data_IF_905999786574
#
_entry.id   IF_905999786574
#
_cell.length_a   1.000
_cell.length_b   1.000
_cell.length_c   1.000
_cell.angle_alpha   90.00
_cell.angle_beta   90.00
_cell.angle_gamma   90.00
#
_symmetry.space_group_name_H-M   'P 1'
#
loop_
_entity.id
_entity.type
_entity.pdbx_description
1 polymer ?
#
# COMPACT_ATOMS: atom_id res chain seq x y z
N UNK A 1 23.69 -38.03 -13.09
CA UNK A 1 23.97 -36.58 -12.54
C UNK A 1 22.93 -36.45 -11.12
N UNK A 2 23.78 -37.32 -9.36
CA UNK A 2 22.64 -36.79 -8.66
C UNK A 2 22.84 -35.78 -8.42
N UNK A 3 21.47 -35.06 -7.98
CA UNK A 3 21.34 -33.53 -7.33
C UNK A 3 21.59 -33.50 -6.25
N UNK A 4 22.26 -33.29 -5.56
CA UNK A 4 22.66 -33.29 -3.93
C UNK A 4 21.17 -32.94 -3.27
N UNK A 5 20.84 -33.23 -1.91
CA UNK A 5 19.29 -32.96 -1.65
C UNK A 5 19.38 -31.61 -0.95
N UNK A 6 20.83 -30.85 -0.90
CA UNK A 6 21.12 -29.35 -0.40
C UNK A 6 21.36 -28.49 -1.53
N UNK A 7 20.01 -28.26 -2.37
CA UNK A 7 19.68 -27.01 -2.42
C UNK A 7 19.59 -26.25 -1.16
N UNK A 8 20.85 -25.07 -1.02
CA UNK A 8 20.83 -24.73 0.12
C UNK A 8 19.56 -23.38 0.25
N UNK A 9 18.51 -23.71 0.88
CA UNK A 9 17.55 -23.11 1.64
C UNK A 9 18.24 -21.65 1.93
N UNK A 10 18.21 -20.79 1.34
CA UNK A 10 18.95 -19.50 1.98
C UNK A 10 18.51 -19.50 3.26
N UNK A 11 19.58 -20.25 4.00
CA UNK A 11 19.19 -20.16 5.58
C UNK A 11 19.22 -18.79 5.76
N UNK A 12 17.76 -18.33 6.81
CA UNK A 12 17.79 -17.24 7.35
C UNK A 12 19.12 -17.24 8.33
N UNK A 13 19.35 -16.66 8.07
CA UNK A 13 20.91 -16.40 8.31
C UNK A 13 20.79 -16.30 9.86
N UNK A 14 21.24 -17.14 10.45
CA UNK A 14 21.00 -17.06 12.38
C UNK A 14 21.62 -15.42 12.88
N UNK A 15 20.94 -14.86 12.75
CA UNK A 15 21.31 -13.39 13.25
C UNK A 15 21.36 -13.65 14.44
N UNK A 16 22.78 -13.28 14.95
CA UNK A 16 22.88 -13.23 16.53
C UNK A 16 21.95 -12.28 17.30
N UNK A 17 21.67 -11.55 16.74
CA UNK A 17 20.20 -10.38 17.30
C UNK A 17 19.48 -9.92 16.74
N UNK A 18 18.26 -10.30 16.58
CA UNK A 18 17.23 -9.32 15.98
C UNK A 18 17.04 -7.72 16.05
N UNK A 19 17.20 -6.78 15.09
CA UNK A 19 17.21 -5.45 14.96
C UNK A 19 15.58 -4.77 14.30
N UNK A 20 14.56 -5.52 14.89
CA UNK A 20 13.48 -5.48 14.09
C UNK A 20 13.02 -4.41 14.98
N UNK A 21 12.80 -4.39 16.23
CA UNK A 21 12.17 -3.11 16.95
C UNK A 21 12.99 -1.97 16.91
N UNK A 22 14.32 -2.19 16.89
CA UNK A 22 15.38 -1.36 16.34
C UNK A 22 14.86 -0.50 14.91
N UNK A 23 14.50 -1.15 13.78
CA UNK A 23 14.14 -0.82 12.35
C UNK A 23 12.67 -0.15 12.80
N UNK A 24 11.89 -0.58 13.05
CA UNK A 24 10.47 -0.13 13.70
C UNK A 24 10.69 1.28 14.34
N UNK A 25 11.67 1.43 15.06
CA UNK A 25 11.57 2.74 16.49
C UNK A 25 12.50 3.73 15.57
N UNK A 26 13.91 3.11 14.72
CA UNK A 26 14.04 4.08 13.88
C UNK A 26 13.35 4.88 12.77
N UNK A 27 12.44 4.13 12.01
CA UNK A 27 12.10 4.38 11.25
C UNK A 27 10.81 5.65 11.66
N UNK A 28 10.05 5.83 12.72
CA UNK A 28 9.07 6.00 13.26
C UNK A 28 9.65 7.19 13.93
N UNK A 29 10.98 7.68 14.69
CA UNK A 29 11.45 8.36 15.19
C UNK A 29 12.12 9.59 14.07
N UNK A 30 12.36 8.68 12.57
CA UNK A 30 13.04 9.41 11.67
C UNK A 30 11.64 10.34 11.17
N UNK A 31 10.81 9.64 10.94
CA UNK A 31 9.63 10.16 9.98
C UNK A 31 9.12 11.33 11.56
N UNK A 32 8.84 10.67 12.48
CA UNK A 32 8.47 11.73 13.71
C UNK A 32 9.12 13.08 13.66
N UNK A 33 10.46 12.79 13.92
CA UNK A 33 11.51 14.17 13.14
C UNK A 33 11.58 15.25 12.38
N UNK A 34 10.72 14.70 10.68
CA UNK A 34 10.68 14.88 9.81
C UNK A 34 9.43 15.61 9.68
N UNK A 35 8.62 15.24 10.38
CA UNK A 35 7.29 15.90 10.13
C UNK A 35 6.97 16.75 11.50
N UNK A 36 7.50 16.76 12.84
CA UNK A 36 7.38 17.77 13.83
C UNK A 36 7.86 19.18 13.37
N UNK A 37 8.73 19.83 12.53
CA UNK A 37 8.52 21.04 12.24
C UNK A 37 7.01 22.17 11.74
N UNK A 38 6.96 20.99 11.00
CA UNK A 38 5.39 20.98 10.09
C UNK A 38 4.01 20.98 11.52
N UNK A 39 3.88 20.39 12.31
CA UNK A 39 3.42 19.68 12.82
C UNK A 39 2.94 21.13 14.11
N UNK A 40 4.32 21.46 14.27
CA UNK A 40 4.09 22.58 15.39
C UNK A 40 4.05 23.78 14.58
N UNK A 41 4.46 24.22 14.03
CA UNK A 41 4.47 25.66 13.50
C UNK A 41 2.80 25.67 12.71
N UNK A 42 1.90 24.46 12.47
CA UNK A 42 0.14 24.55 12.04
C UNK A 42 -0.40 24.45 13.60
N UNK A 43 0.09 24.48 14.60
CA UNK A 43 -0.43 24.00 15.57
C UNK A 43 -0.84 22.73 16.12
N UNK A 44 -0.06 21.82 16.00
CA UNK A 44 -0.58 20.47 15.68
C UNK A 44 -1.42 19.93 14.60
N UNK A 45 -1.37 20.51 13.38
CA UNK A 45 -2.14 20.60 12.19
C UNK A 45 -1.22 19.58 11.18
N UNK A 46 -1.39 19.10 10.05
CA UNK A 46 -0.34 18.96 9.33
C UNK A 46 -0.92 19.06 7.88
N UNK A 47 -0.53 20.79 7.42
CA UNK A 47 -1.22 21.08 5.99
C UNK A 47 -0.19 20.92 5.09
N UNK A 48 -0.61 19.93 3.93
CA UNK A 48 0.59 19.86 2.63
C UNK A 48 0.12 20.52 1.41
N UNK A 49 -0.26 19.67 0.80
CA UNK A 49 -0.94 19.90 -0.45
C UNK A 49 -2.04 19.31 -1.12
N UNK A 50 -2.96 20.38 -1.88
CA UNK A 50 -4.15 19.40 -2.71
C UNK A 50 -4.37 18.36 -2.06
N UNK A 51 -4.79 17.09 -2.70
CA UNK A 51 -5.51 16.29 -2.03
C UNK A 51 -5.00 16.03 -0.63
N UNK A 52 -4.22 16.20 -0.29
CA UNK A 52 -3.71 15.68 1.51
C UNK A 52 -5.17 16.69 2.15
N UNK A 53 -5.21 18.25 1.75
CA UNK A 53 -5.88 18.84 2.56
C UNK A 53 -7.28 18.95 2.18
N UNK A 54 -7.51 18.61 0.86
CA UNK A 54 -8.91 19.03 0.34
C UNK A 54 -9.69 17.41 0.75
N UNK A 55 -9.45 16.33 0.17
CA UNK A 55 -9.65 15.03 0.95
C UNK A 55 -9.36 14.44 1.83
N UNK A 56 -8.09 13.90 2.17
CA UNK A 56 -7.66 13.08 3.13
C UNK A 56 -8.03 13.76 5.08
N UNK A 57 -7.65 14.52 4.89
CA UNK A 57 -8.05 15.35 6.33
C UNK A 57 -9.75 15.44 6.74
N UNK A 58 -10.63 15.66 5.30
CA UNK A 58 -11.99 15.60 5.49
C UNK A 58 -12.01 14.28 5.09
N UNK A 59 -12.24 13.08 4.83
CA UNK A 59 -12.57 11.66 4.32
C UNK A 59 -12.49 11.02 5.80
N UNK A 60 -11.05 10.90 6.33
CA UNK A 60 -10.88 10.61 7.44
C UNK A 60 -12.17 11.25 8.59
N UNK A 61 -12.21 12.46 9.03
CA UNK A 61 -13.01 13.25 9.68
C UNK A 61 -14.25 12.91 9.53
N UNK A 62 -14.75 13.05 7.74
CA UNK A 62 -16.42 12.34 7.72
C UNK A 62 -16.40 10.77 7.55
N UNK A 63 -15.63 9.90 7.40
CA UNK A 63 -16.02 8.34 7.37
C UNK A 63 -15.71 8.16 9.39
N UNK A 64 -14.59 8.60 9.79
CA UNK A 64 -15.07 8.14 11.78
C UNK A 64 -16.03 8.70 12.25
N UNK A 65 -17.10 9.49 11.60
CA UNK A 65 -18.26 10.34 12.02
C UNK A 65 -19.48 9.30 11.97
N UNK A 66 -19.28 8.97 10.72
CA UNK A 66 -20.18 8.13 9.73
C UNK A 66 -19.86 6.48 10.30
N UNK A 67 -18.81 6.17 9.95
CA UNK A 67 -19.18 4.93 10.90
C UNK A 67 -19.47 4.81 12.20
N UNK A 68 -19.29 5.72 13.32
CA UNK A 68 -19.28 5.79 14.94
C UNK A 68 -21.01 6.54 14.62
N UNK A 69 -22.08 6.80 13.83
CA UNK A 69 -23.35 6.91 14.00
C UNK A 69 -23.23 8.53 14.21
N UNK A 70 -22.01 9.29 14.50
CA UNK A 70 -21.95 10.69 15.23
C UNK A 70 -22.82 11.64 14.11
N UNK A 71 -23.76 11.76 13.99
CA UNK A 71 -24.18 13.03 13.81
C UNK A 71 -24.66 13.25 12.17
N UNK A 72 -24.53 11.92 11.35
CA UNK A 72 -25.02 11.65 10.14
C UNK A 72 -26.36 10.86 10.04
N UNK A 73 -27.52 11.64 9.70
CA UNK A 73 -28.88 10.60 9.44
C UNK A 73 -28.56 9.74 8.59
N UNK A 74 -27.81 9.05 7.79
CA UNK A 74 -27.37 8.26 7.16
C UNK A 74 -26.25 7.35 7.08
N UNK A 75 -25.89 7.06 8.57
CA UNK A 75 -25.11 6.37 9.52
C UNK A 75 -25.01 5.23 8.84
N UNK A 76 -23.75 3.99 8.37
CA UNK A 76 -23.93 2.85 8.32
C UNK A 76 -24.36 1.93 9.43
N UNK A 77 -24.20 2.31 10.99
CA UNK A 77 -24.95 1.69 11.90
C UNK A 77 -26.53 1.66 12.35
N UNK A 78 -26.73 2.87 11.79
CA UNK A 78 -28.38 2.65 11.87
C UNK A 78 -29.31 2.18 10.79
N UNK A 79 -28.34 2.01 9.69
CA UNK A 79 -29.17 0.92 8.49
C UNK A 79 -27.83 0.19 7.88
N UNK A 80 -28.01 -1.32 7.99
CA UNK A 80 -27.16 -1.64 7.60
C UNK A 80 -27.37 -1.66 5.60
N UNK A 81 -28.54 -0.95 5.34
CA UNK A 81 -29.14 -1.35 3.99
C UNK A 81 -28.57 0.38 2.89
N UNK A 82 -28.36 1.01 4.09
CA UNK A 82 -28.22 2.56 3.42
C UNK A 82 -26.44 3.12 3.49
N UNK A 83 -25.93 2.39 1.98
CA UNK A 83 -24.15 2.79 1.41
C UNK A 83 -24.37 4.03 0.74
N UNK A 84 -25.76 4.63 0.55
CA UNK A 84 -25.76 6.22 -0.38
C UNK A 84 -25.94 7.42 1.09
N UNK A 85 -25.05 8.35 1.15
CA UNK A 85 -25.33 9.61 1.85
C UNK A 85 -25.10 11.36 0.97
N UNK A 86 -26.43 11.80 1.37
CA UNK A 86 -26.13 13.08 0.38
C UNK A 86 -25.11 13.90 1.04
N UNK A 87 -24.47 13.59 2.14
CA UNK A 87 -23.80 14.72 2.49
C UNK A 87 -21.76 14.10 1.43
N UNK A 88 -21.97 12.92 0.95
CA UNK A 88 -20.94 12.19 0.15
C UNK A 88 -21.29 12.99 -1.59
N UNK A 89 -20.21 13.77 -2.12
CA UNK A 89 -20.36 14.20 -3.88
C UNK A 89 -21.74 14.63 -3.92
N UNK A 90 -22.40 15.39 -3.37
CA UNK A 90 -23.46 15.67 -3.39
C UNK A 90 -24.97 14.30 -3.81
N UNK A 91 -24.57 13.66 -3.13
CA UNK A 91 -25.60 12.33 -2.68
C UNK A 91 -24.79 11.39 -3.70
N UNK A 92 -23.82 10.26 -3.07
CA UNK A 92 -23.38 9.42 -3.68
C UNK A 92 -23.19 7.87 -2.72
N UNK A 93 -23.37 6.71 -3.28
CA UNK A 93 -22.37 5.52 -2.67
C UNK A 93 -21.21 5.70 -1.61
N UNK A 94 -21.70 5.50 -0.61
CA UNK A 94 -20.18 5.77 0.34
C UNK A 94 -19.31 4.38 0.01
N UNK A 95 -19.77 3.29 -0.92
CA UNK A 95 -18.51 2.54 -1.10
C UNK A 95 -18.25 3.08 -2.77
N UNK A 96 -18.29 3.57 -3.33
CA UNK A 96 -17.73 4.19 -4.33
C UNK A 96 -17.44 5.07 -4.55
N UNK A 97 -16.92 6.43 -2.93
CA UNK A 97 -16.93 7.61 -2.66
C UNK A 97 -15.02 6.91 -1.77
N UNK A 98 -14.97 5.83 -0.87
CA UNK A 98 -14.64 5.76 -0.05
C UNK A 98 -13.82 4.57 0.26
N UNK A 99 -14.42 3.37 -0.72
CA UNK A 99 -13.31 2.31 -0.67
C UNK A 99 -12.01 1.92 -1.17
N UNK A 100 -12.13 2.96 -1.89
CA UNK A 100 -10.96 3.34 -2.42
C UNK A 100 -9.15 3.68 -1.52
N UNK A 101 -9.83 4.47 -0.71
CA UNK A 101 -9.29 5.60 -0.05
C UNK A 101 -9.21 5.33 1.38
N UNK A 102 -10.57 4.83 2.26
CA UNK A 102 -10.09 4.12 3.56
C UNK A 102 -10.75 3.18 4.05
N UNK A 103 -11.32 2.56 3.38
CA UNK A 103 -12.26 1.12 3.74
C UNK A 103 -11.69 -0.17 3.69
N UNK A 104 -10.89 0.30 3.24
CA UNK A 104 -9.36 -1.20 3.48
C UNK A 104 -8.56 -0.66 4.30
N UNK A 105 -8.12 0.42 4.59
CA UNK A 105 -6.90 0.58 5.64
C UNK A 105 -7.37 0.35 7.21
N UNK A 106 -5.92 -0.39 7.55
CA UNK A 106 -5.80 -0.87 8.80
C UNK A 106 -5.63 0.45 9.61
N UNK A 107 -4.68 1.56 8.76
CA UNK A 107 -4.90 2.67 9.73
C UNK A 107 -5.88 3.34 9.73
N UNK A 108 -6.71 3.67 8.91
CA UNK A 108 -8.21 4.38 9.13
C UNK A 108 -8.82 3.33 10.30
N UNK A 109 -8.97 2.11 10.24
CA UNK A 109 -9.20 1.60 11.32
C UNK A 109 -9.41 1.47 12.48
N UNK A 110 -7.85 1.79 12.97
CA UNK A 110 -6.81 2.40 13.80
C UNK A 110 -7.79 3.81 14.32
N UNK A 111 -7.71 4.48 13.26
CA UNK A 111 -8.01 6.25 13.73
C UNK A 111 -9.43 6.13 14.69
N UNK A 112 -10.28 5.50 14.23
CA UNK A 112 -11.49 5.10 15.09
C UNK A 112 -11.69 4.71 16.74
N UNK A 113 -10.65 4.92 17.34
CA UNK A 113 -10.10 4.91 18.54
C UNK A 113 -10.29 6.22 18.78
N UNK A 114 -10.37 7.08 18.40
CA UNK A 114 -10.41 8.03 18.49
C UNK A 114 -11.58 8.94 18.69
N UNK A 115 -11.96 9.91 18.62
CA UNK A 115 -12.80 10.91 18.68
C UNK A 115 -12.91 11.59 17.17
N UNK A 116 -14.37 12.11 16.48
CA UNK A 116 -13.83 12.53 15.23
C UNK A 116 -13.15 13.75 15.21
N UNK A 117 -13.27 14.90 16.37
CA UNK A 117 -12.77 15.93 16.49
C UNK A 117 -11.13 15.89 15.99
N UNK A 118 -10.50 14.75 16.69
CA UNK A 118 -8.76 14.86 16.34
C UNK A 118 -8.21 14.36 15.71
N UNK A 119 -9.18 13.83 14.35
CA UNK A 119 -8.74 13.48 12.99
C UNK A 119 -7.78 13.87 12.63
N UNK A 120 -7.90 15.33 12.44
CA UNK A 120 -6.92 16.66 12.00
C UNK A 120 -5.36 16.33 12.28
N UNK A 121 -5.89 16.37 13.80
CA UNK A 121 -4.17 16.06 14.67
C UNK A 121 -3.64 14.69 14.79
N UNK A 122 -4.51 14.06 14.31
CA UNK A 122 -4.13 12.84 14.07
C UNK A 122 -2.80 12.24 13.10
N UNK A 123 -2.94 12.77 11.70
CA UNK A 123 -2.88 12.54 10.53
C UNK A 123 -1.11 12.16 10.63
N UNK A 124 -0.30 13.28 12.04
CA UNK A 124 0.79 13.14 11.72
C UNK A 124 1.32 12.10 12.24
N UNK A 125 0.73 11.39 13.74
CA UNK A 125 0.91 10.15 14.19
C UNK A 125 0.44 9.33 13.24
N UNK A 126 -0.82 9.05 12.62
CA UNK A 126 -0.80 8.09 11.20
C UNK A 126 0.48 7.93 10.52
N UNK A 127 0.40 9.19 9.92
CA UNK A 127 1.76 8.62 9.22
C UNK A 127 2.86 8.68 9.72
N UNK A 128 3.40 8.68 10.62
CA UNK A 128 5.07 8.12 11.60
C UNK A 128 4.17 6.51 11.49
N UNK A 129 3.34 6.13 11.94
CA UNK A 129 2.87 4.98 12.48
C UNK A 129 2.96 3.89 11.00
N UNK A 130 2.44 4.35 9.96
CA UNK A 130 2.64 3.94 8.50
C UNK A 130 4.44 3.51 8.06
N UNK A 131 4.75 4.92 8.27
CA UNK A 131 6.48 4.78 8.24
C UNK A 131 7.21 3.64 9.01
N UNK A 132 7.08 3.56 10.21
CA UNK A 132 7.52 2.25 11.07
C UNK A 132 6.77 0.79 10.59
N UNK A 133 5.43 0.85 10.10
CA UNK A 133 5.04 -0.81 9.80
C UNK A 133 5.95 -0.66 8.40
N UNK A 134 5.79 0.64 7.23
CA UNK A 134 6.84 0.24 6.01
C UNK A 134 8.57 -0.37 6.22
N UNK A 135 8.81 0.26 7.77
CA UNK A 135 10.26 -0.46 7.92
C UNK A 135 10.02 -1.47 8.78
N UNK A 136 9.13 -1.95 9.22
CA UNK A 136 9.18 -3.10 9.83
C UNK A 136 9.09 -4.48 8.84
N UNK A 137 8.15 -4.39 7.90
CA UNK A 137 8.10 -4.90 6.79
C UNK A 137 9.17 -5.30 5.93
N UNK A 138 9.49 -3.87 5.64
CA UNK A 138 11.02 -4.11 4.65
C UNK A 138 12.20 -5.03 5.53
N UNK A 139 12.14 -4.56 6.71
CA UNK A 139 13.35 -5.44 7.10
C UNK A 139 12.91 -7.26 7.21
N UNK A 140 11.68 -7.36 7.79
CA UNK A 140 11.36 -8.37 7.41
C UNK A 140 11.64 -9.49 6.36
N UNK A 141 11.40 -8.58 5.38
CA UNK A 141 11.49 -9.34 3.63
C UNK A 141 13.35 -9.10 3.67
N UNK A 142 13.92 -7.96 3.84
CA UNK A 142 15.48 -8.20 3.48
C UNK A 142 16.20 -8.77 4.39
N UNK A 143 15.99 -9.21 5.46
CA UNK A 143 16.40 -9.95 6.33
C UNK A 143 17.33 -11.24 5.69
N UNK A 144 16.25 -11.79 5.02
CA UNK A 144 16.46 -13.57 4.11
C UNK A 144 17.17 -13.02 2.76
N UNK A 145 17.83 -11.57 2.70
CA UNK A 145 18.88 -11.34 1.51
C UNK A 145 19.66 -10.69 1.63
N UNK A 146 19.91 -10.36 2.62
CA UNK A 146 21.10 -9.05 3.59
C UNK A 146 22.10 -9.74 4.44
N UNK A 147 22.98 -10.39 3.91
CA UNK A 147 24.05 -10.54 5.46
C UNK A 147 24.02 -9.52 6.67
N UNK A 148 24.55 -8.80 6.24
CA UNK A 148 24.64 -7.78 7.42
C UNK A 148 23.50 -7.47 8.14
N UNK A 149 23.29 -7.58 9.18
CA UNK A 149 21.90 -7.03 9.87
C UNK A 149 22.10 -5.47 9.87
N UNK A 150 23.01 -4.74 9.68
CA UNK A 150 23.10 -3.23 9.76
C UNK A 150 22.42 -2.74 8.44
N UNK A 151 22.90 -3.36 7.64
CA UNK A 151 22.91 -2.71 5.86
C UNK A 151 21.44 -3.53 6.18
N UNK A 152 20.37 -4.53 6.21
CA UNK A 152 18.84 -4.61 6.52
C UNK A 152 18.41 -3.88 7.21
N UNK A 153 18.96 -3.19 8.02
CA UNK A 153 18.49 -2.03 8.50
C UNK A 153 18.23 -0.46 7.79
N UNK A 154 19.28 -0.30 7.18
CA UNK A 154 19.75 0.67 6.27
C UNK A 154 18.69 0.37 5.16
N UNK A 155 18.47 -0.78 4.71
CA UNK A 155 17.90 -1.32 3.28
C UNK A 155 16.46 -0.76 3.92
N UNK A 156 15.89 -1.13 4.28
CA UNK A 156 14.75 -1.15 5.70
C UNK A 156 14.35 0.40 5.48
N UNK A 157 15.29 0.93 5.95
CA UNK A 157 15.09 2.50 5.93
C UNK A 157 15.11 3.31 4.71
N UNK A 158 15.93 2.90 3.66
CA UNK A 158 15.84 3.39 2.12
C UNK A 158 14.28 2.70 1.37
N UNK A 159 13.99 1.75 1.99
CA UNK A 159 12.56 1.44 1.29
C UNK A 159 11.64 2.54 1.42
N UNK A 160 11.61 2.80 3.10
CA UNK A 160 10.73 3.55 3.83
C UNK A 160 10.44 5.05 3.55
N UNK A 161 11.73 5.88 3.24
CA UNK A 161 11.69 6.70 2.80
C UNK A 161 12.60 7.81 1.53
N UNK A 162 11.98 6.02 0.90
CA UNK A 162 11.85 6.06 -0.48
C UNK A 162 11.33 7.62 -1.44
N UNK A 163 11.84 8.29 -2.55
CA UNK A 163 10.97 9.35 -2.95
C UNK A 163 8.99 8.86 -3.25
N UNK A 164 10.05 7.71 -3.70
CA UNK A 164 7.92 7.96 -4.04
C UNK A 164 7.51 7.58 -2.61
N UNK A 165 7.69 6.93 -1.44
CA UNK A 165 6.99 6.92 -0.23
C UNK A 165 6.73 8.75 0.40
N UNK A 166 8.31 9.10 -0.01
CA UNK A 166 8.08 10.74 0.30
C UNK A 166 7.34 11.85 -0.22
N UNK A 167 7.16 11.71 -1.57
CA UNK A 167 6.39 12.08 -2.64
C UNK A 167 4.95 11.87 -2.33
N UNK A 168 4.46 10.66 -2.02
CA UNK A 168 3.17 10.28 -2.17
C UNK A 168 2.72 10.73 -0.83
N UNK A 169 3.37 11.12 0.24
CA UNK A 169 2.77 11.34 1.18
C UNK A 169 0.93 12.49 0.87
N UNK A 170 1.54 13.06 -0.20
CA UNK A 170 0.53 13.78 -0.75
C UNK A 170 -0.64 13.24 -0.97
N UNK A 171 -0.91 11.94 -1.90
CA UNK A 171 -1.75 10.69 -1.23
C UNK A 171 -1.90 9.67 -0.05
N UNK A 172 -2.11 9.75 0.98
CA UNK A 172 -2.07 9.31 2.14
C UNK A 172 -2.63 7.74 2.28
N UNK A 173 -3.49 7.69 1.53
CA UNK A 173 -3.93 6.14 1.07
C UNK A 173 -2.61 5.23 0.03
N UNK A 174 -2.22 5.77 -0.27
CA UNK A 174 -0.82 5.21 -1.21
C UNK A 174 0.75 5.30 -0.26
N UNK A 175 0.63 5.47 1.22
CA UNK A 175 1.60 5.49 1.52
C UNK A 175 1.28 4.06 2.93
N UNK A 176 -0.02 3.90 2.67
CA UNK A 176 -0.72 2.31 3.12
C UNK A 176 -0.09 1.32 2.35
N UNK A 177 0.17 1.63 0.91
CA UNK A 177 0.47 0.36 -0.15
C UNK A 177 1.36 -0.05 0.51
N UNK A 178 2.68 0.88 0.52
CA UNK A 178 4.20 1.09 0.80
C UNK A 178 4.29 0.33 2.21
N UNK A 179 3.83 0.77 3.14
CA UNK A 179 3.35 -0.01 4.12
C UNK A 179 3.41 -1.52 4.41
N UNK A 180 2.34 -1.63 3.40
CA UNK A 180 1.65 -3.66 3.65
C UNK A 180 2.11 -4.40 2.48
N UNK A 181 2.65 -4.04 1.47
CA UNK A 181 3.74 -4.49 0.17
C UNK A 181 4.16 -5.45 0.63
N UNK A 182 5.72 -5.13 1.88
CA UNK A 182 6.73 -5.83 2.07
C UNK A 182 6.47 -7.00 2.86
N UNK A 183 5.04 -6.99 3.85
CA UNK A 183 4.87 -8.37 4.25
C UNK A 183 4.15 -8.96 2.84
N UNK A 184 3.57 -8.93 2.23
CA UNK A 184 3.18 -9.84 1.31
C UNK A 184 4.04 -9.95 0.32
N UNK A 185 5.42 -9.56 0.35
CA UNK A 185 6.91 -10.55 -0.09
C UNK A 185 7.18 -10.91 0.87
N UNK A 186 7.06 -10.63 2.04
CA UNK A 186 7.58 -11.92 3.08
C UNK A 186 7.31 -13.09 3.33
N UNK A 187 5.31 -13.27 3.27
CA UNK A 187 4.49 -13.74 3.35
C UNK A 187 4.86 -15.14 2.18
N UNK A 188 4.85 -14.74 1.13
CA UNK A 188 5.28 -15.46 -0.17
C UNK A 188 6.53 -16.25 -0.09
N UNK A 189 7.55 -15.49 0.45
CA UNK A 189 8.83 -15.87 0.38
C UNK A 189 9.08 -17.05 1.79
N UNK A 190 7.99 -16.85 2.85
CA UNK A 190 8.23 -18.03 3.59
C UNK A 190 6.91 -18.88 3.52
N UNK A 191 6.16 -19.00 2.27
CA UNK A 191 5.71 -20.41 1.96
C UNK A 191 6.08 -20.82 0.90
N UNK A 192 7.01 -19.72 0.30
CA UNK A 192 8.23 -20.71 -0.56
C UNK A 192 9.13 -21.85 0.00
N UNK A 193 10.31 -21.34 0.73
CA UNK A 193 11.20 -21.62 1.68
C UNK A 193 10.75 -22.25 2.55
N UNK A 194 9.84 -21.50 4.01
CA UNK A 194 9.73 -21.92 4.94
C UNK A 194 8.65 -22.96 5.04
N UNK A 195 7.79 -23.21 3.76
CA UNK A 195 6.53 -24.07 4.07
C UNK A 195 5.21 -23.29 5.13
N UNK A 196 5.75 -22.16 5.37
CA UNK A 196 4.58 -21.57 6.03
C UNK A 196 3.49 -21.10 5.26
N UNK A 197 2.15 -21.62 6.21
CA UNK A 197 1.05 -21.35 5.34
C UNK A 197 0.21 -20.34 6.20
N UNK A 198 -0.86 -19.74 5.54
CA UNK A 198 -1.73 -19.20 5.90
C UNK A 198 -1.31 -17.52 5.46
N UNK A 199 -0.01 -17.16 6.22
CA UNK A 199 0.10 -16.10 6.25
C UNK A 199 0.23 -14.78 4.71
N UNK A 200 -0.01 -16.14 3.50
CA UNK A 200 0.06 -15.53 2.69
C UNK A 200 -1.09 -14.93 2.10
N UNK A 201 -2.05 -16.26 2.32
CA UNK A 201 -3.40 -15.92 2.18
C UNK A 201 -3.83 -14.62 2.98
N UNK A 202 -3.54 -14.29 4.05
CA UNK A 202 -3.69 -13.21 5.17
C UNK A 202 -3.32 -11.92 4.65
N UNK A 203 -2.25 -11.99 3.87
CA UNK A 203 -1.53 -10.76 3.23
C UNK A 203 -1.92 -10.55 2.12
N UNK A 204 -2.60 -11.60 0.97
CA UNK A 204 -3.27 -11.18 0.01
C UNK A 204 -4.17 -10.78 0.04
N UNK A 205 -5.10 -10.83 1.41
CA UNK A 205 -6.31 -10.36 1.43
C UNK A 205 -6.32 -8.75 1.96
N UNK A 206 -5.51 -8.74 2.85
CA UNK A 206 -5.09 -7.29 3.44
C UNK A 206 -4.35 -6.34 2.10
N UNK A 207 -3.66 -6.17 1.28
CA UNK A 207 -3.21 -6.05 0.01
C UNK A 207 -4.27 -5.61 -0.65
N UNK A 208 -5.16 -6.51 -0.48
CA UNK A 208 -6.65 -6.28 -1.92
C UNK A 208 -7.27 -5.60 -1.27
N UNK A 209 -7.78 -5.91 0.35
CA UNK A 209 -8.66 -4.91 0.92
C UNK A 209 -8.26 -3.76 0.89
N UNK A 210 -6.96 -3.32 1.53
CA UNK A 210 -6.12 -1.95 1.65
C UNK A 210 -6.76 -0.88 0.20
N UNK A 211 -5.78 -1.81 -0.75
CA UNK A 211 -6.42 -0.62 -2.08
C UNK A 211 -6.25 -1.43 -3.37
N UNK A 212 -7.36 -2.21 -3.53
CA UNK A 212 -7.50 -3.04 -4.95
C UNK A 212 -6.85 -2.51 -6.32
N UNK A 213 -6.78 -1.01 -6.14
CA UNK A 213 -6.54 -0.42 -7.68
C UNK A 213 -5.28 -0.88 -7.67
N UNK A 214 -3.77 -0.55 -6.48
CA UNK A 214 -2.33 -1.15 -6.68
C UNK A 214 -2.54 -2.47 -6.56
N UNK A 215 -3.39 -3.58 -5.70
CA UNK A 215 -3.25 -4.91 -5.86
C UNK A 215 -3.26 -5.31 -7.13
N UNK A 216 -3.81 -4.86 -7.97
CA UNK A 216 -3.60 -5.41 -9.74
C UNK A 216 -1.85 -5.30 -9.94
N UNK A 217 -1.33 -3.95 -10.03
CA UNK A 217 0.18 -3.92 -10.10
C UNK A 217 0.87 -5.05 -9.04
N UNK A 218 0.24 -5.25 -7.92
CA UNK A 218 0.95 -6.07 -6.57
C UNK A 218 1.23 -7.34 -6.99
N UNK A 219 -0.11 -7.91 -8.09
CA UNK A 219 -0.39 -9.08 -8.38
C UNK A 219 0.73 -9.42 -9.83
N UNK A 220 0.89 -8.62 -10.58
CA UNK A 220 2.03 -8.53 -11.86
C UNK A 220 3.30 -8.35 -11.21
N UNK A 221 3.64 -7.54 -9.95
CA UNK A 221 4.89 -7.51 -9.69
C UNK A 221 5.22 -9.36 -8.94
N UNK A 222 3.94 -9.61 -8.27
CA UNK A 222 4.34 -11.03 -7.60
C UNK A 222 4.14 -12.21 -8.70
N UNK A 223 3.88 -12.19 -9.81
CA UNK A 223 4.09 -12.71 -10.78
C UNK A 223 5.60 -13.11 -11.96
N UNK A 224 5.90 -11.62 -11.72
CA UNK A 224 7.48 -11.53 -12.29
C UNK A 224 8.49 -12.03 -11.17
N UNK A 225 8.26 -11.45 -10.03
CA UNK A 225 8.62 -11.74 -9.36
C UNK A 225 8.69 -13.69 -8.72
N UNK A 226 7.94 -13.84 -9.08
CA UNK A 226 8.01 -16.01 -9.11
C UNK A 226 8.59 -16.44 -10.12
N UNK A 227 8.62 -15.32 -11.12
CA UNK A 227 8.78 -16.75 -12.42
C UNK A 227 10.76 -15.96 -12.08
N UNK A 228 11.42 -14.79 -11.83
CA UNK A 228 12.32 -14.88 -11.58
C UNK A 228 12.73 -15.67 -10.53
N UNK A 229 12.45 -15.62 -9.27
CA UNK A 229 12.73 -17.05 -8.17
C UNK A 229 12.51 -18.14 -9.02
N UNK A 230 11.97 -18.76 -9.50
CA UNK A 230 11.96 -20.15 -10.62
C UNK A 230 13.40 -20.01 -11.27
N UNK A 231 13.48 -19.35 -12.10
CA UNK A 231 14.53 -18.47 -12.56
C UNK A 231 16.11 -18.85 -12.08
N UNK A 232 15.87 -18.42 -10.84
CA UNK A 232 17.23 -18.57 -9.74
C UNK A 232 17.26 -19.99 -9.44
N UNK A 233 16.39 -20.75 -9.41
CA UNK A 233 16.30 -22.12 -8.66
C UNK A 233 16.84 -22.29 -7.44
N UNK A 234 16.36 -20.91 -6.49
CA UNK A 234 16.32 -21.04 -5.06
C UNK A 234 15.48 -22.06 -4.52
N UNK A 235 14.80 -22.03 -5.36
CA UNK A 235 13.42 -23.68 -4.54
C UNK A 235 13.05 -24.80 -5.62
N UNK A 236 12.61 -25.71 -4.97
CA UNK A 236 11.43 -26.43 -5.77
C UNK A 236 10.28 -26.10 -6.01
N UNK A 237 9.92 -25.91 -7.57
CA UNK A 237 8.39 -25.99 -7.19
C UNK A 237 8.19 -27.86 -7.40
N UNK A 238 7.34 -28.04 -6.20
CA UNK A 238 6.58 -29.30 -6.72
C UNK A 238 4.92 -29.03 -6.75
N UNK A 239 4.24 -29.41 -7.66
CA UNK A 239 2.76 -29.33 -8.04
C UNK A 239 2.27 -29.49 -6.78
N UNK A 240 2.50 -29.71 -5.68
CA UNK A 240 1.47 -29.67 -4.52
C UNK A 240 2.23 -28.24 -4.04
N UNK A 241 3.17 -27.85 -3.95
CA UNK A 241 3.94 -26.38 -3.56
C UNK A 241 3.06 -25.51 -4.50
N UNK A 242 3.17 -25.87 -5.83
CA UNK A 242 2.08 -24.55 -6.50
C UNK A 242 0.56 -24.61 -6.12
N UNK A 243 0.20 -25.70 -6.00
CA UNK A 243 -1.28 -25.97 -5.69
C UNK A 243 -2.35 -25.47 -4.77
N UNK A 244 -0.81 -25.16 -3.57
CA UNK A 244 -1.06 -25.13 -2.13
C UNK A 244 -1.01 -23.05 -2.24
N UNK A 245 -0.08 -22.72 -3.06
CA UNK A 245 0.09 -21.19 -3.48
C UNK A 245 -0.79 -20.65 -4.03
N UNK A 246 -1.42 -21.07 -5.11
CA UNK A 246 -2.58 -20.92 -5.82
C UNK A 246 -3.98 -21.32 -4.96
N UNK A 247 -4.06 -22.35 -4.31
CA UNK A 247 -5.25 -22.00 -2.95
C UNK A 247 -5.30 -20.80 -2.39
N UNK A 248 -3.92 -20.99 -1.70
CA UNK A 248 -3.69 -19.48 -0.52
C UNK A 248 -4.11 -18.03 -1.35
N UNK A 249 -3.63 -17.88 -3.02
CA UNK A 249 -4.28 -16.93 -3.19
C UNK A 249 -5.66 -17.10 -3.52
N UNK A 250 -6.02 -17.86 -4.04
CA UNK A 250 -7.49 -17.70 -3.97
C UNK A 250 -8.01 -17.50 -2.89
N UNK A 251 -8.30 -18.26 -1.74
CA UNK A 251 -8.48 -18.07 -0.33
C UNK A 251 -8.41 -16.37 0.41
N UNK A 252 -7.26 -15.53 0.09
CA UNK A 252 -6.78 -14.36 0.14
C UNK A 252 -7.55 -13.87 -0.55
N UNK A 253 -7.68 -13.74 -2.17
CA UNK A 253 -9.09 -13.06 -2.86
C UNK A 253 -10.23 -13.11 -2.39
N UNK A 254 -10.57 -14.33 -1.99
CA UNK A 254 -12.17 -14.37 -1.78
C UNK A 254 -12.48 -13.69 -0.40
N UNK A 255 -11.17 -13.83 0.43
CA UNK A 255 -11.20 -13.35 1.56
C UNK A 255 -11.55 -11.85 1.68
N UNK A 256 -10.94 -10.90 0.68
CA UNK A 256 -10.87 -9.75 0.29
C UNK A 256 -12.41 -9.23 -0.40
N UNK A 257 -12.65 -10.15 -1.27
CA UNK A 257 -14.30 -10.09 -1.78
C UNK A 257 -14.85 -9.26 -0.87
N UNK A 258 -15.11 -9.56 0.21
CA UNK A 258 -16.26 -8.71 0.98
C UNK A 258 -16.35 -7.06 0.96
N UNK A 259 -14.88 -6.63 0.51
CA UNK A 259 -15.12 -5.24 -0.26
C UNK A 259 -14.94 -4.93 -1.38
N UNK A 260 -13.98 -6.01 -2.08
CA UNK A 260 -13.91 -5.98 -3.65
C UNK A 260 -14.80 -6.05 -4.22
N UNK A 261 -16.02 -6.89 -4.28
CA UNK A 261 -17.32 -7.04 -5.24
C UNK A 261 -17.91 -6.23 -4.48
N UNK A 262 -18.28 -5.54 -3.37
CA UNK A 262 -19.47 -4.05 -3.37
C UNK A 262 -18.62 -2.73 -4.61
N UNK A 263 -17.36 -2.57 -4.13
CA UNK A 263 -16.54 -1.86 -4.86
C UNK A 263 -16.71 -1.96 -6.77
N UNK A 264 -16.74 -3.03 -6.88
CA UNK A 264 -16.67 -3.65 -8.38
C UNK A 264 -17.81 -2.92 -8.66
N UNK A 265 -18.79 -3.77 -8.00
CA UNK A 265 -20.58 -3.34 -8.70
C UNK A 265 -20.53 -1.68 -8.77
N UNK A 266 -20.18 -1.18 -7.77
CA UNK A 266 -20.08 -0.11 -7.49
C UNK A 266 -19.92 0.96 -8.40
N UNK A 267 -18.36 0.05 -8.85
CA UNK A 267 -17.58 1.36 -9.91
C UNK A 267 -18.23 0.86 -11.61
N UNK A 268 -18.70 -0.15 -12.17
CA UNK A 268 -19.95 -0.71 -13.15
C UNK A 268 -21.19 -0.32 -13.40
N UNK A 269 -21.62 0.18 -12.17
CA UNK A 269 -22.78 1.56 -12.49
C UNK A 269 -22.34 2.79 -12.51
N UNK A 270 -20.52 3.18 -12.18
CA UNK A 270 -20.45 4.50 -12.43
C UNK A 270 -20.53 4.87 -14.40
N UNK A 271 -21.17 6.09 -14.57
CA UNK A 271 -20.89 6.04 -15.60
C UNK A 271 -19.91 6.74 -16.33
N UNK A 272 -19.04 6.68 -15.34
CA UNK A 272 -17.65 7.36 -15.97
C UNK A 272 -16.45 6.24 -15.98
N UNK A 273 -16.89 5.19 -15.84
CA UNK A 273 -16.30 3.59 -16.44
C UNK A 273 -15.52 4.00 -17.43
N UNK A 274 -13.94 3.23 -17.59
CA UNK A 274 -13.48 3.67 -18.57
C UNK A 274 -13.71 2.22 -19.88
N UNK A 275 -13.71 2.58 -20.69
CA UNK A 275 -14.06 2.04 -22.31
C UNK A 275 -12.99 1.02 -22.13
N UNK A 276 -12.85 -0.33 -21.58
CA UNK A 276 -11.77 -1.18 -21.51
C UNK A 276 -11.62 -1.85 -22.78
N UNK A 277 -12.59 -1.66 -23.70
CA UNK A 277 -13.03 -2.27 -25.28
C UNK A 277 -12.21 -1.50 -26.44
N UNK A 278 -11.69 -0.12 -25.74
CA UNK A 278 -10.89 0.29 -26.64
C UNK A 278 -9.82 0.36 -27.02
N UNK A 279 -9.41 -1.50 -27.44
CA UNK A 279 -8.53 -1.39 -27.80
C UNK A 279 -7.35 -1.65 -27.33
N UNK A 280 -5.97 -1.37 -27.94
CA UNK A 280 -4.66 -1.22 -27.54
C UNK A 280 -4.50 0.05 -26.95
N UNK A 281 -5.99 0.73 -26.43
CA UNK A 281 -5.56 2.23 -25.49
C UNK A 281 -5.29 1.45 -24.07
N UNK A 282 -5.15 0.40 -23.61
CA UNK A 282 -5.68 -0.30 -22.20
C UNK A 282 -3.87 -0.50 -22.06
N UNK A 283 -3.19 -0.56 -23.09
CA UNK A 283 -1.77 -1.17 -22.83
C UNK A 283 -0.51 0.54 -23.55
N UNK A 284 -1.48 0.89 -24.25
CA UNK A 284 -0.24 2.13 -24.87
C UNK A 284 -1.10 3.67 -24.04
N UNK A 285 0.10 4.46 -23.78
CA UNK A 285 0.17 5.50 -23.29
C UNK A 285 -0.49 6.57 -24.27
N UNK A 286 -1.20 7.73 -23.85
CA UNK A 286 -1.43 8.74 -25.45
C UNK A 286 -0.56 9.88 -25.47
N UNK A 287 0.52 9.80 -25.04
CA UNK A 287 1.48 10.31 -25.52
C UNK A 287 3.32 9.64 -25.26
N UNK A 288 3.96 9.55 -26.59
CA UNK A 288 5.16 9.19 -26.62
C UNK A 288 5.70 8.95 -25.33
N UNK A 289 5.91 10.63 -24.60
CA UNK A 289 6.97 11.30 -23.83
C UNK A 289 6.97 10.39 -22.27
N UNK A 290 5.62 9.37 -22.55
CA UNK A 290 5.46 8.94 -20.87
C UNK A 290 6.28 7.85 -21.04
N UNK A 291 6.29 6.99 -22.10
CA UNK A 291 7.27 5.96 -22.06
C UNK A 291 8.76 6.90 -21.99
N UNK A 292 9.54 7.47 -21.94
CA UNK A 292 10.64 8.03 -22.21
C UNK A 292 10.54 8.38 -20.18
N UNK A 293 9.55 8.98 -20.01
CA UNK A 293 9.33 9.67 -18.83
C UNK A 293 9.51 8.09 -17.47
N UNK A 294 9.13 7.34 -18.23
CA UNK A 294 9.19 5.86 -17.43
C UNK A 294 10.94 5.24 -17.11
N UNK A 295 11.33 5.71 -18.25
CA UNK A 295 13.05 5.48 -17.92
C UNK A 295 13.96 6.28 -17.42
N UNK A 296 13.57 7.98 -17.48
CA UNK A 296 13.40 8.64 -16.74
C UNK A 296 13.29 8.93 -15.19
N UNK A 297 12.49 8.55 -14.61
CA UNK A 297 12.13 8.23 -13.29
C UNK A 297 12.86 7.28 -12.35
N UNK A 298 13.39 7.22 -13.07
CA UNK A 298 14.41 5.77 -12.62
C UNK A 298 15.72 6.77 -11.65
N UNK A 299 16.13 7.61 -12.32
CA UNK A 299 16.94 8.59 -12.50
C UNK A 299 16.79 10.21 -11.50
N UNK A 300 15.51 10.69 -12.04
CA UNK A 300 15.16 12.13 -11.62
C UNK A 300 13.97 12.15 -10.84
N UNK A 301 14.07 12.79 -9.58
CA UNK A 301 13.04 12.84 -9.11
C UNK A 301 11.93 13.43 -9.76
N UNK A 302 10.31 13.22 -9.26
CA UNK A 302 8.84 13.66 -9.61
C UNK A 302 9.46 15.30 -9.18
N UNK A 303 8.30 15.71 -10.49
CA UNK A 303 7.96 16.91 -11.02
C UNK A 303 7.20 17.36 -9.52
N UNK A 304 7.81 18.68 -8.81
CA UNK A 304 6.93 19.09 -7.64
C UNK A 304 5.38 19.43 -7.90
N UNK A 305 4.50 19.26 -7.15
CA UNK A 305 3.21 19.81 -8.01
C UNK A 305 2.95 21.27 -8.44
N UNK A 306 3.70 21.92 -7.79
CA UNK A 306 3.43 23.52 -7.92
C UNK A 306 4.76 24.03 -9.23
N UNK A 307 5.30 23.53 -9.62
CA UNK A 307 6.43 23.70 -10.22
C UNK A 307 5.95 23.30 -11.73
N UNK A 308 6.20 23.81 -12.81
CA UNK A 308 6.17 23.58 -14.55
C UNK A 308 7.27 22.60 -14.65
N UNK A 309 6.53 21.25 -15.39
CA UNK A 309 7.53 19.55 -15.00
C UNK A 309 8.28 20.06 -16.62
N UNK A 310 9.38 19.91 -16.37
CA UNK A 310 11.18 19.82 -16.67
C UNK A 310 10.50 19.10 -18.29
N UNK A 311 10.29 18.14 -18.59
CA UNK A 311 10.33 17.62 -19.91
C UNK A 311 8.86 17.84 -20.44
N UNK A 312 7.48 18.21 -19.80
CA UNK A 312 6.19 18.30 -20.63
C UNK A 312 5.31 18.40 -19.07
N UNK A 313 4.26 19.39 -19.72
CA UNK A 313 3.13 18.81 -19.05
C UNK A 313 2.97 17.69 -18.74
N UNK A 314 2.68 17.16 -16.79
CA UNK A 314 1.95 16.11 -16.35
C UNK A 314 2.81 15.15 -16.71
N UNK A 315 4.22 14.52 -17.50
CA UNK A 315 4.52 13.41 -17.96
C UNK A 315 5.00 12.59 -16.57
N UNK A 316 5.80 13.09 -15.82
CA UNK A 316 6.47 12.52 -14.71
C UNK A 316 5.80 13.17 -13.37
N UNK A 317 5.01 13.82 -13.67
CA UNK A 317 4.17 14.45 -12.46
C UNK A 317 3.92 13.53 -10.92
N UNK A 318 3.74 12.21 -11.64
CA UNK A 318 3.25 11.30 -10.86
C UNK A 318 4.27 9.96 -10.90
N UNK A 319 5.25 10.53 -11.32
CA UNK A 319 6.03 9.11 -11.00
C UNK A 319 7.41 9.43 -10.10
N UNK A 320 7.39 8.21 -9.39
CA UNK A 320 8.56 8.53 -8.60
C UNK A 320 9.14 7.30 -8.49
N UNK A 321 10.51 6.99 -8.00
CA UNK A 321 11.16 5.77 -7.04
C UNK A 321 10.83 6.14 -5.84
#
# INVERSE_FOLDING_TARGET
>A
MEWSDTARQPRLLEQKKDKFWLTVGLCALTAALFFLPFYLIDGGFFHYAGDFNSQQISFYRYMNGFVKGAGYPDSAFTTVRNTFSWATDLGSGVMNAYSFYLYGSPFFWFSLLFPQNWLPYLMVPLLVLKFAVAGGGAYLYLRRYVKNIDYTVLGACLYTFSGFTVYNVFFNHFVDVVALFPYLLWSLDEALYNDRRSWFAFWVAVNLVNNYFFFIGQVVFLAIYFICKLSTRDFRLTAKKFGLLAFESLLGTAMGSILLVPAVLSILQNPRTIDLSSGWGFLTYSKVQQYLAILVSWIMPPDSPYLTSIWSEGVIKWTSM
#
